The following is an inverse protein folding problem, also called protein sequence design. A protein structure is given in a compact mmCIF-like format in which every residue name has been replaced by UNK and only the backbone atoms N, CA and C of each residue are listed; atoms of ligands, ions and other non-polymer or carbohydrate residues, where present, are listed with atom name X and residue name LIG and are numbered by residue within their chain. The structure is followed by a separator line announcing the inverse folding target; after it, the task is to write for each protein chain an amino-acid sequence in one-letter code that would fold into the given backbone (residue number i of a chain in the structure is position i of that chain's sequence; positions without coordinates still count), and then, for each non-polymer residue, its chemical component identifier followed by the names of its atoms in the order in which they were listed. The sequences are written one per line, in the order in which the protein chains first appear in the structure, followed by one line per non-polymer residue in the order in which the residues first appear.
data_IF_133923917129
#
_entry.id   IF_133923917129
#
_cell.length_a   1.000
_cell.length_b   1.000
_cell.length_c   1.000
_cell.angle_alpha   90.00
_cell.angle_beta   90.00
_cell.angle_gamma   90.00
#
_symmetry.space_group_name_H-M   'P 1'
#
loop_
_entity.id
_entity.type
_entity.pdbx_description
1 polymer ?
#
# COMPACT_ATOMS: atom_id res chain seq x y z
N UNK A 1 17.47 5.72 4.07
CA UNK A 1 17.56 6.80 5.07
C UNK A 1 16.19 7.05 5.69
N UNK A 2 15.77 6.31 6.74
CA UNK A 2 14.39 6.61 7.24
C UNK A 2 14.45 7.93 7.80
N UNK A 3 12.62 8.90 7.53
CA UNK A 3 12.89 10.28 7.90
C UNK A 3 12.18 10.22 9.53
N UNK A 4 12.83 10.63 10.65
CA UNK A 4 11.82 11.04 11.93
C UNK A 4 10.80 11.61 12.13
N UNK A 5 10.01 11.74 10.93
CA UNK A 5 8.85 11.98 10.82
C UNK A 5 8.15 11.35 9.86
N UNK A 6 7.12 10.98 10.56
CA UNK A 6 5.89 11.01 9.08
C UNK A 6 4.93 11.68 8.99
N UNK A 7 4.68 12.04 7.42
CA UNK A 7 3.62 13.36 7.43
C UNK A 7 2.32 12.59 7.26
N UNK A 8 1.23 13.05 8.25
CA UNK A 8 -0.15 12.83 7.99
C UNK A 8 -1.10 13.95 7.50
N UNK A 9 -0.86 13.34 5.76
CA UNK A 9 -1.15 14.34 4.97
C UNK A 9 -2.04 13.02 3.39
N UNK A 10 -2.43 13.92 2.21
CA UNK A 10 -3.10 13.06 1.53
C UNK A 10 -2.54 13.29 0.46
N UNK A 11 -1.98 12.37 -0.21
CA UNK A 11 -1.44 11.87 -1.35
C UNK A 11 -2.42 12.01 -2.62
N UNK A 12 -2.75 12.98 -3.40
CA UNK A 12 -3.60 13.88 -4.62
C UNK A 12 -2.81 13.33 -5.95
N UNK A 13 -3.08 12.87 -6.73
CA UNK A 13 -2.66 13.45 -8.20
C UNK A 13 -2.84 14.84 -8.64
N UNK A 14 -2.03 15.20 -9.16
CA UNK A 14 -2.60 17.31 -9.47
C UNK A 14 -3.20 17.24 -11.03
N UNK A 15 -2.40 16.06 -11.74
CA UNK A 15 -3.26 15.93 -13.01
C UNK A 15 -3.45 14.58 -13.76
N UNK A 16 -5.11 14.49 -12.89
CA UNK A 16 -5.44 13.31 -13.11
C UNK A 16 -5.73 12.92 -14.48
N UNK A 17 -5.25 12.73 -15.94
CA UNK A 17 -5.53 12.74 -16.67
C UNK A 17 -4.09 12.91 -17.87
N UNK A 18 -2.97 12.80 -16.63
CA UNK A 18 -1.63 12.99 -17.75
C UNK A 18 -1.25 11.61 -17.47
N UNK A 19 -0.29 11.15 -18.29
CA UNK A 19 0.86 10.24 -18.47
C UNK A 19 1.49 9.52 -17.70
N UNK A 20 2.04 10.57 -16.82
CA UNK A 20 2.77 10.72 -15.64
C UNK A 20 2.24 11.81 -14.84
N UNK A 21 1.46 11.62 -14.29
CA UNK A 21 0.98 12.84 -13.56
C UNK A 21 1.62 12.60 -11.88
N UNK A 22 2.35 13.94 -11.89
CA UNK A 22 3.22 14.68 -10.68
C UNK A 22 2.44 14.25 -9.29
N UNK A 23 2.41 13.71 -8.04
CA UNK A 23 2.16 13.61 -6.86
C UNK A 23 2.23 14.76 -6.48
N UNK A 24 1.23 15.63 -5.22
CA UNK A 24 1.53 16.65 -4.53
C UNK A 24 0.16 16.08 -3.21
N UNK A 25 0.91 16.71 -2.12
CA UNK A 25 0.18 16.92 -0.74
C UNK A 25 -0.90 17.99 -0.65
N UNK A 26 -2.43 17.25 -0.68
CA UNK A 26 -3.01 18.12 -0.03
C UNK A 26 -3.79 18.10 1.01
N UNK A 27 -3.43 19.41 2.02
CA UNK A 27 -4.12 19.47 3.09
C UNK A 27 -2.95 20.06 4.69
N UNK A 28 -3.59 19.87 5.65
CA UNK A 28 -3.17 20.08 6.55
C UNK A 28 -1.44 18.91 6.68
N UNK A 29 -0.61 19.73 6.82
CA UNK A 29 0.80 19.03 7.14
C UNK A 29 1.23 18.66 8.33
N UNK A 30 0.68 17.71 9.30
CA UNK A 30 0.77 17.48 10.22
C UNK A 30 2.56 16.35 10.57
N UNK A 31 3.17 16.64 10.74
CA UNK A 31 4.88 16.07 10.66
C UNK A 31 4.70 15.21 12.40
N UNK A 32 3.97 14.06 12.37
CA UNK A 32 4.08 13.10 13.41
C UNK A 32 5.20 12.38 13.48
N UNK A 33 5.93 12.65 14.64
CA UNK A 33 7.57 12.16 15.34
C UNK A 33 7.19 11.00 15.44
N UNK A 34 8.43 9.61 14.84
CA UNK A 34 8.77 8.47 14.81
C UNK A 34 9.31 7.83 15.38
N UNK A 35 9.43 7.02 16.35
CA UNK A 35 10.97 6.22 16.88
C UNK A 35 11.23 5.80 15.78
N UNK A 36 12.60 6.20 15.19
CA UNK A 36 13.08 5.69 13.79
C UNK A 36 13.95 4.12 14.13
N UNK A 37 14.44 4.02 15.30
CA UNK A 37 14.75 2.43 15.45
C UNK A 37 13.80 1.56 15.44
N UNK A 38 12.33 2.04 15.69
CA UNK A 38 11.74 1.04 15.43
C UNK A 38 10.89 0.75 14.13
N UNK A 39 10.88 2.00 13.04
CA UNK A 39 10.36 2.24 11.84
C UNK A 39 11.25 1.18 11.15
N UNK A 40 12.81 1.07 11.42
CA UNK A 40 13.91 0.76 10.43
C UNK A 40 13.69 -0.79 10.45
N UNK A 41 13.32 -1.47 11.41
CA UNK A 41 12.75 -2.81 11.58
C UNK A 41 11.59 -3.33 11.06
N UNK A 42 10.78 -2.03 11.01
CA UNK A 42 9.25 -2.28 10.43
C UNK A 42 9.18 -2.27 9.17
N UNK A 43 10.30 -1.32 8.22
CA UNK A 43 10.14 -1.39 7.34
C UNK A 43 11.53 -2.06 6.61
N UNK A 44 11.92 -2.52 5.60
CA UNK A 44 10.71 -3.08 4.51
C UNK A 44 9.81 -4.16 5.37
N UNK A 45 8.15 -4.07 4.94
CA UNK A 45 7.66 -5.16 5.72
C UNK A 45 7.43 -6.33 4.83
N UNK A 46 7.97 -7.67 5.37
CA UNK A 46 7.47 -9.05 4.68
C UNK A 46 6.04 -9.02 4.28
N UNK A 47 5.58 -9.75 3.38
CA UNK A 47 4.51 -9.91 2.99
C UNK A 47 3.39 -10.89 4.03
N UNK A 48 3.98 -11.45 4.43
CA UNK A 48 2.93 -11.77 5.88
C UNK A 48 2.37 -10.77 6.98
N UNK A 49 3.39 -9.94 7.22
CA UNK A 49 3.59 -8.49 8.00
C UNK A 49 2.76 -7.18 7.72
N UNK A 50 2.59 -7.51 6.39
CA UNK A 50 1.73 -6.05 5.35
C UNK A 50 0.26 -6.03 6.06
N UNK A 51 0.14 -4.37 6.37
CA UNK A 51 -1.50 -4.48 6.74
C UNK A 51 -2.48 -4.93 5.76
N UNK A 52 -2.19 -4.43 4.60
CA UNK A 52 -3.16 -4.49 3.62
C UNK A 52 -2.74 -4.06 2.19
N UNK A 53 -3.01 -4.78 1.33
CA UNK A 53 -2.41 -4.67 -0.34
C UNK A 53 -4.18 -4.57 -1.45
N UNK A 54 -3.78 -3.64 -2.57
CA UNK A 54 -4.58 -4.08 -3.22
C UNK A 54 -4.53 -5.06 -4.41
N UNK A 55 -5.42 -5.87 -4.86
CA UNK A 55 -5.19 -7.15 -5.20
C UNK A 55 -6.16 -7.12 -6.92
N UNK A 56 -5.35 -7.23 -7.58
CA UNK A 56 -6.18 -7.24 -8.95
C UNK A 56 -6.10 -8.68 -9.61
N UNK A 57 -7.41 -9.60 -9.53
CA UNK A 57 -7.18 -10.95 -10.40
C UNK A 57 -7.82 -10.80 -11.92
N UNK A 58 -6.86 -11.62 -12.74
CA UNK A 58 -7.73 -11.81 -14.13
C UNK A 58 -8.23 -13.46 -14.20
N UNK A 59 -9.08 -13.22 -15.06
CA UNK A 59 -9.63 -14.80 -15.46
C UNK A 59 -8.53 -15.11 -16.31
N UNK A 60 -8.33 -14.41 -17.50
CA UNK A 60 -6.76 -14.68 -18.33
C UNK A 60 -6.18 -13.34 -18.66
N UNK A 61 -4.52 -13.65 -18.65
CA UNK A 61 -3.97 -12.73 -18.55
C UNK A 61 -3.88 -11.53 -19.76
N UNK A 62 -4.42 -12.53 -20.92
CA UNK A 62 -4.94 -11.61 -21.65
C UNK A 62 -5.82 -10.52 -21.84
N UNK A 63 -6.65 -10.31 -20.77
CA UNK A 63 -7.59 -10.03 -20.54
C UNK A 63 -7.25 -8.21 -20.09
N UNK A 64 -7.73 -7.40 -21.00
CA UNK A 64 -7.72 -5.68 -20.47
C UNK A 64 -7.89 -5.41 -19.16
N UNK A 65 -9.33 -5.87 -19.33
CA UNK A 65 -9.99 -5.82 -18.06
C UNK A 65 -9.51 -6.71 -16.48
N UNK A 66 -9.83 -6.44 -15.13
CA UNK A 66 -9.67 -6.95 -13.95
C UNK A 66 -10.84 -7.65 -14.14
N UNK A 67 -11.08 -8.43 -13.71
CA UNK A 67 -12.21 -9.82 -13.46
C UNK A 67 -12.65 -9.42 -11.55
N UNK A 68 -11.40 -9.21 -10.75
CA UNK A 68 -12.12 -8.37 -9.41
C UNK A 68 -10.72 -7.76 -8.80
N UNK A 69 -11.45 -6.83 -8.31
CA UNK A 69 -10.40 -5.86 -8.02
C UNK A 69 -10.89 -5.50 -6.48
N UNK A 70 -10.02 -5.79 -5.47
CA UNK A 70 -10.42 -5.86 -3.48
C UNK A 70 -8.72 -5.53 -3.22
N UNK A 71 -9.20 -4.87 -2.18
CA UNK A 71 -8.14 -4.79 -0.56
C UNK A 71 -8.43 -5.87 0.07
N UNK A 72 -7.00 -6.57 0.52
CA UNK A 72 -7.32 -7.24 1.23
C UNK A 72 -5.80 -7.88 2.30
N UNK A 73 -6.09 -8.18 3.04
CA UNK A 73 -5.09 -8.58 4.14
C UNK A 73 -4.10 -9.94 4.25
N UNK A 74 -2.68 -9.99 3.63
CA UNK A 74 -2.19 -11.27 3.11
C UNK A 74 -2.15 -11.94 4.55
N UNK A 75 -1.98 -11.50 5.48
CA UNK A 75 -1.71 -12.56 6.43
C UNK A 75 -3.26 -14.08 7.04
N UNK A 76 -4.17 -12.93 7.06
CA UNK A 76 -5.25 -13.72 6.71
C UNK A 76 -5.61 -14.59 5.33
N UNK A 77 -5.24 -14.46 4.73
CA UNK A 77 -4.99 -15.07 3.16
C UNK A 77 -4.06 -16.00 3.37
N UNK A 78 -3.18 -16.00 3.78
CA UNK A 78 -2.10 -17.11 4.34
C UNK A 78 -2.30 -18.11 5.02
N UNK A 79 -3.04 -17.55 6.51
CA UNK A 79 -3.51 -18.28 7.73
C UNK A 79 -5.00 -19.25 6.99
N UNK A 80 -5.79 -18.65 5.95
CA UNK A 80 -6.73 -19.47 5.18
C UNK A 80 -6.50 -20.24 3.95
N UNK A 81 -5.31 -20.50 3.65
CA UNK A 81 -4.45 -21.09 2.67
C UNK A 81 -3.95 -22.46 3.44
N UNK A 82 -3.18 -22.27 4.34
CA UNK A 82 -2.71 -23.52 5.41
C UNK A 82 -4.28 -24.37 5.75
N UNK A 83 -5.29 -23.43 6.25
CA UNK A 83 -6.31 -24.62 6.71
C UNK A 83 -7.04 -25.27 5.44
N UNK A 84 -6.74 -24.60 4.35
CA UNK A 84 -7.30 -26.32 2.73
C UNK A 84 -6.45 -26.72 2.77
N UNK A 85 -4.64 -26.24 3.12
CA UNK A 85 -4.38 -27.77 2.90
C UNK A 85 -4.15 -28.97 2.95
#
# INVERSE_FOLDING_TARGET
MVSPYIPFMQIKVLQAYAINPQLSLKGSIVNIPVEINEMVNVLPRTFDKMSTIQIKLKRHMENKSDYMYKTINPAKICEALEYLQ
#
